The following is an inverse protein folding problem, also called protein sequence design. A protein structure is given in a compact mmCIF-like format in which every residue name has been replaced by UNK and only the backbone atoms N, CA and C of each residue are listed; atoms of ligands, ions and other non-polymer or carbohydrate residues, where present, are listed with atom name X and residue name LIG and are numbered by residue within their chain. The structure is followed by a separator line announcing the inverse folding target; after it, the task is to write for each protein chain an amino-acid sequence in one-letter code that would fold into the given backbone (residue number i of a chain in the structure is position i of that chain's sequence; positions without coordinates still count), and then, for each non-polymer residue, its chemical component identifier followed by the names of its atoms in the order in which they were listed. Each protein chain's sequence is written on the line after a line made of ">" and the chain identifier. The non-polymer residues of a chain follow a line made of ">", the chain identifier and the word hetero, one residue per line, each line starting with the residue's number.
data_IF_808427283751
#
_entry.id   IF_808427283751
#
_cell.length_a   1.000
_cell.length_b   1.000
_cell.length_c   1.000
_cell.angle_alpha   90.00
_cell.angle_beta   90.00
_cell.angle_gamma   90.00
#
_symmetry.space_group_name_H-M   'P 1'
#
loop_
_entity.id
_entity.type
_entity.pdbx_description
1 polymer ?
#
# COMPACT_ATOMS: atom_id res chain seq x y z
N UNK A 1 -9.28 -6.38 25.19
CA UNK A 1 -8.52 -5.76 25.85
C UNK A 1 -8.49 -4.34 25.17
N UNK A 2 -8.40 -2.96 25.65
CA UNK A 2 -8.75 -2.20 24.92
C UNK A 2 -6.81 -1.86 24.68
N UNK A 3 -5.78 -2.16 25.24
CA UNK A 3 -4.21 -2.02 25.06
C UNK A 3 -3.78 -2.91 23.69
N UNK A 4 -4.53 -4.28 23.65
CA UNK A 4 -3.97 -4.93 22.37
C UNK A 4 -4.25 -4.11 20.62
N UNK A 5 -5.58 -3.21 21.23
CA UNK A 5 -5.93 -2.84 19.57
C UNK A 5 -5.44 -1.76 19.43
N UNK A 6 -5.31 -0.84 20.83
CA UNK A 6 -3.63 0.42 20.56
C UNK A 6 -2.43 -0.08 20.05
N UNK A 7 -2.03 -1.13 20.16
CA UNK A 7 -0.38 -1.68 20.12
C UNK A 7 -0.97 -2.38 18.07
N UNK A 8 -1.71 -3.04 17.83
CA UNK A 8 -2.08 -3.35 16.35
C UNK A 8 -2.21 -1.97 15.79
N UNK A 9 -2.92 -1.36 15.91
CA UNK A 9 -3.07 0.27 15.47
C UNK A 9 -1.52 0.76 15.22
N UNK A 10 -0.68 1.09 16.24
CA UNK A 10 0.60 1.32 16.28
C UNK A 10 1.51 0.71 15.70
N UNK A 11 1.71 -0.80 15.37
CA UNK A 11 2.49 -1.67 14.28
C UNK A 11 1.52 -0.94 13.01
N UNK A 12 0.52 -1.09 12.61
CA UNK A 12 0.32 -0.62 11.01
C UNK A 12 0.47 0.62 10.93
N UNK A 13 0.38 1.63 11.82
CA UNK A 13 0.97 2.78 11.45
C UNK A 13 2.69 3.22 11.23
N UNK A 14 3.16 2.62 12.01
CA UNK A 14 4.95 2.12 11.89
C UNK A 14 4.59 1.05 10.46
N UNK A 15 4.13 0.73 10.03
CA UNK A 15 4.10 0.05 8.78
C UNK A 15 3.84 0.55 7.73
N UNK A 16 2.67 1.67 7.70
CA UNK A 16 2.19 2.41 6.57
C UNK A 16 3.63 3.58 6.77
N UNK A 17 3.90 4.07 7.72
CA UNK A 17 5.56 4.76 7.78
C UNK A 17 7.05 4.76 7.24
N UNK A 18 7.15 3.50 6.95
CA UNK A 18 8.12 2.12 6.47
C UNK A 18 8.45 2.01 6.96
N UNK A 19 8.68 2.03 8.38
CA UNK A 19 9.35 0.86 9.54
C UNK A 19 9.25 -0.51 9.34
N UNK A 20 11.14 -0.70 9.17
CA UNK A 20 11.06 -2.12 8.52
C UNK A 20 10.09 -2.84 9.86
N UNK A 21 10.02 -4.07 9.82
CA UNK A 21 9.21 -4.75 10.42
C UNK A 21 10.15 -5.15 11.61
N UNK A 22 11.24 -4.90 11.32
CA UNK A 22 12.59 -5.30 12.58
C UNK A 22 12.47 -4.14 13.30
N UNK A 23 12.57 -3.32 13.31
CA UNK A 23 12.25 -1.93 13.74
C UNK A 23 11.30 -1.48 14.43
N UNK A 24 10.20 -2.09 13.97
CA UNK A 24 8.92 -1.82 14.69
C UNK A 24 8.72 -3.17 15.58
N UNK A 25 9.25 -4.72 15.53
CA UNK A 25 9.89 -5.52 17.03
C UNK A 25 10.96 -4.92 18.09
N UNK A 26 11.73 -3.84 17.41
CA UNK A 26 12.84 -3.62 18.40
C UNK A 26 12.41 -2.39 19.54
N UNK A 27 11.14 -1.73 18.51
CA UNK A 27 10.78 -0.18 19.63
C UNK A 27 9.68 -0.68 19.93
N UNK A 28 8.89 -2.13 20.20
CA UNK A 28 7.80 -2.45 21.14
C UNK A 28 8.45 -2.90 21.94
N UNK A 29 9.29 -4.03 21.61
CA UNK A 29 9.93 -4.54 22.95
C UNK A 29 10.57 -3.71 24.40
N UNK A 30 11.11 -2.35 23.43
CA UNK A 30 11.49 -1.56 24.22
C UNK A 30 10.79 -0.85 25.31
N UNK A 31 9.41 -0.38 23.96
CA UNK A 31 8.14 0.45 24.86
C UNK A 31 7.54 -0.63 25.90
N UNK A 32 7.11 -1.44 25.45
CA UNK A 32 5.70 -2.24 25.86
C UNK A 32 6.70 -3.68 26.84
N UNK A 33 8.09 -3.72 27.16
CA UNK A 33 8.55 -4.47 27.74
C UNK A 33 8.30 -6.73 27.26
N UNK A 34 7.26 -6.45 26.08
CA UNK A 34 7.36 -7.81 25.63
C UNK A 34 7.43 -7.83 24.32
N UNK A 35 8.02 -9.18 24.05
CA UNK A 35 8.44 -9.81 22.51
C UNK A 35 7.75 -9.46 21.05
N UNK A 36 7.59 -8.31 20.49
CA UNK A 36 7.03 -8.67 18.97
C UNK A 36 7.80 -8.61 18.29
N UNK A 37 7.51 -10.31 17.70
CA UNK A 37 7.77 -10.57 16.52
C UNK A 37 7.60 -10.20 14.96
N UNK A 38 9.09 -10.04 14.23
CA UNK A 38 8.06 -10.02 13.07
C UNK A 38 7.40 -10.88 12.63
N UNK A 39 6.93 -11.44 12.62
CA UNK A 39 5.85 -12.62 11.99
C UNK A 39 4.54 -12.04 12.57
N UNK A 40 4.34 -11.91 13.56
CA UNK A 40 3.32 -11.03 14.74
C UNK A 40 2.87 -9.58 14.12
N UNK A 41 4.06 -9.14 13.54
CA UNK A 41 3.87 -7.79 12.76
C UNK A 41 3.13 -8.22 11.59
N UNK A 42 3.90 -9.36 10.75
CA UNK A 42 3.40 -9.40 9.14
C UNK A 42 2.20 -10.21 9.23
N UNK A 43 1.49 -10.95 10.71
CA UNK A 43 0.12 -11.10 10.70
C UNK A 43 -1.08 -10.16 11.00
N UNK A 44 -0.22 -9.42 11.81
CA UNK A 44 -1.30 -8.17 12.14
C UNK A 44 -1.35 -6.55 10.75
N UNK A 45 -0.47 -7.20 10.06
CA UNK A 45 -0.74 -6.49 8.39
C UNK A 45 -1.51 -6.82 7.39
N UNK A 46 -1.40 -8.29 7.22
CA UNK A 46 -2.93 -9.16 6.99
C UNK A 46 -4.50 -8.71 6.77
N UNK A 47 -5.00 -7.98 8.09
CA UNK A 47 -5.78 -7.31 8.15
C UNK A 47 -5.75 -5.94 7.45
N UNK A 48 -4.85 -5.10 6.78
CA UNK A 48 -4.69 -4.22 6.29
C UNK A 48 -4.59 -4.63 4.76
N UNK A 49 -4.47 -5.61 4.23
CA UNK A 49 -4.20 -6.18 3.18
C UNK A 49 -5.80 -6.38 2.72
N UNK A 50 -6.80 -6.85 3.70
CA UNK A 50 -8.31 -6.56 3.34
C UNK A 50 -8.52 -5.53 3.12
N UNK A 51 -8.18 -4.65 3.61
CA UNK A 51 -8.82 -3.20 3.60
C UNK A 51 -8.10 -2.61 2.38
N UNK A 52 -6.96 -3.03 2.04
CA UNK A 52 -6.60 -2.28 0.87
C UNK A 52 -7.07 -2.76 -0.36
N UNK A 53 -7.32 -4.10 -0.24
CA UNK A 53 -8.09 -4.78 -1.62
C UNK A 53 -9.31 -4.04 -1.39
N UNK A 54 -10.28 -3.86 -0.40
CA UNK A 54 -11.17 -3.17 -0.95
C UNK A 54 -11.18 -1.48 -1.32
N UNK A 55 -10.25 -1.41 -0.86
CA UNK A 55 -10.11 0.41 -1.42
C UNK A 55 -9.94 -0.17 -2.91
N UNK A 56 -9.14 -1.16 -3.29
CA UNK A 56 -8.80 -1.05 -4.67
C UNK A 56 -9.73 -1.47 -5.63
N UNK A 57 -10.91 -2.37 -4.87
CA UNK A 57 -11.71 -2.94 -5.53
C UNK A 57 -12.79 -1.73 -5.25
N UNK A 58 -13.24 -0.68 -4.72
CA UNK A 58 -13.93 0.17 -4.55
C UNK A 58 -14.81 1.32 -5.83
N UNK A 59 -16.07 1.12 -6.00
CA UNK A 59 -16.59 1.59 -7.13
C UNK A 59 -16.17 3.10 -7.62
N UNK A 60 -15.60 3.58 -8.46
CA UNK A 60 -14.91 4.94 -8.68
C UNK A 60 -16.39 5.66 -9.00
N UNK A 61 -16.23 6.83 -8.84
CA UNK A 61 -16.78 8.09 -9.10
C UNK A 61 -16.40 8.65 -10.37
N UNK A 62 -17.90 9.67 -11.07
CA UNK A 62 -17.34 10.87 -11.64
C UNK A 62 -15.89 11.38 -11.77
N UNK A 63 -15.20 11.61 -12.76
CA UNK A 63 -14.00 12.27 -12.61
C UNK A 63 -13.76 12.93 -13.76
N UNK A 64 -13.61 14.21 -13.34
CA UNK A 64 -13.70 15.68 -14.13
C UNK A 64 -12.49 15.55 -15.13
N UNK A 65 -11.03 15.41 -14.06
CA UNK A 65 -9.97 15.48 -14.97
C UNK A 65 -9.08 13.79 -14.39
N UNK A 66 -8.29 13.15 -15.08
CA UNK A 66 -7.51 12.38 -14.91
C UNK A 66 -6.00 12.26 -15.05
N UNK A 67 -5.50 12.19 -13.84
CA UNK A 67 -3.83 11.96 -14.26
C UNK A 67 -3.01 10.91 -13.75
N UNK A 68 -1.88 10.47 -15.11
CA UNK A 68 -1.41 9.52 -14.84
C UNK A 68 -0.02 9.28 -14.37
N UNK A 69 0.84 8.70 -13.58
CA UNK A 69 2.31 9.18 -13.57
C UNK A 69 2.49 7.48 -12.90
N UNK A 70 4.06 7.59 -13.09
CA UNK A 70 4.82 5.99 -13.14
C UNK A 70 6.08 6.72 -12.23
N UNK A 71 6.17 6.01 -11.04
CA UNK A 71 7.48 5.72 -10.35
C UNK A 71 8.06 4.82 -10.57
N UNK A 72 9.19 4.90 -10.70
CA UNK A 72 10.06 3.20 -10.48
C UNK A 72 10.84 2.85 -8.93
N UNK A 73 10.71 1.93 -8.48
CA UNK A 73 11.17 1.44 -7.42
C UNK A 73 11.72 0.17 -7.45
N UNK A 74 12.74 0.02 -6.91
CA UNK A 74 14.07 -1.46 -7.08
C UNK A 74 12.93 -2.65 -5.97
N UNK A 75 12.53 -3.41 -6.21
CA UNK A 75 11.97 -4.58 -5.91
C UNK A 75 12.37 -5.66 -6.53
N UNK A 76 12.24 -6.73 -5.14
CA UNK A 76 12.75 -8.15 -5.36
C UNK A 76 11.82 -9.02 -5.86
N UNK A 77 11.91 -9.45 -6.81
CA UNK A 77 11.33 -10.63 -7.91
C UNK A 77 12.01 -11.54 -8.12
N UNK A 78 11.53 -12.86 -8.60
CA UNK A 78 12.07 -14.04 -8.61
C UNK A 78 13.71 -14.05 -7.99
N UNK A 79 14.27 -13.58 -6.91
CA UNK A 79 15.07 -13.69 -6.25
C UNK A 79 16.00 -12.38 -6.67
N UNK A 80 16.15 -11.94 -7.75
CA UNK A 80 16.63 -10.47 -8.06
C UNK A 80 16.36 -9.22 -7.94
N UNK A 81 17.13 -8.50 -7.70
CA UNK A 81 16.18 -6.64 -7.43
C UNK A 81 16.08 -6.05 -8.77
N UNK A 82 14.64 -5.81 -9.11
CA UNK A 82 14.44 -5.19 -10.34
C UNK A 82 14.11 -3.95 -10.17
N UNK A 83 13.85 -3.14 -11.20
CA UNK A 83 12.98 -2.06 -11.64
C UNK A 83 11.78 -2.16 -11.85
N UNK A 84 10.84 -1.49 -10.70
CA UNK A 84 9.47 -2.10 -11.33
C UNK A 84 8.73 -0.69 -11.28
N UNK A 85 7.82 -0.23 -12.37
CA UNK A 85 6.83 0.76 -12.45
C UNK A 85 5.81 0.88 -11.85
N UNK A 86 5.83 1.61 -10.73
CA UNK A 86 4.51 1.73 -9.59
C UNK A 86 3.71 2.30 -10.85
N UNK A 87 2.58 1.94 -11.26
CA UNK A 87 1.64 2.97 -11.87
C UNK A 87 0.70 3.59 -11.31
N UNK A 88 0.46 4.55 -11.61
CA UNK A 88 -0.48 5.44 -10.50
C UNK A 88 -1.89 6.48 -11.34
N UNK A 89 -2.80 6.10 -10.46
CA UNK A 89 -3.99 6.74 -11.33
C UNK A 89 -4.86 8.05 -10.50
N UNK A 90 -4.62 9.02 -10.53
CA UNK A 90 -5.32 10.17 -9.75
C UNK A 90 -6.18 10.93 -10.28
N UNK A 91 -7.55 11.00 -9.62
CA UNK A 91 -8.70 11.96 -10.31
C UNK A 91 -9.23 12.73 -9.51
N UNK A 92 -9.91 13.86 -10.47
CA UNK A 92 -10.02 15.31 -9.63
C UNK A 92 -11.69 15.15 -9.84
N UNK A 93 -12.50 15.00 -9.07
CA UNK A 93 -13.77 14.35 -9.01
C UNK A 93 -14.43 16.03 -9.25
N UNK A 94 -16.31 16.14 -9.12
CA UNK A 94 -16.85 16.83 -9.57
C UNK A 94 -16.75 17.79 -8.17
N UNK A 95 -16.13 18.20 -7.16
CA UNK A 95 -15.82 19.18 -6.39
C UNK A 95 -14.22 19.75 -6.37
N UNK A 96 -13.73 18.77 -7.15
CA UNK A 96 -12.45 19.64 -7.81
C UNK A 96 -11.32 19.02 -6.84
N UNK A 97 -12.08 18.36 -6.04
CA UNK A 97 -10.74 17.19 -4.80
C UNK A 97 -10.14 16.13 -5.95
N UNK A 98 -9.08 15.87 -5.46
CA UNK A 98 -7.70 14.95 -5.61
C UNK A 98 -8.07 13.35 -4.80
N UNK A 99 -8.04 12.59 -5.81
CA UNK A 99 -7.74 11.52 -5.32
C UNK A 99 -7.29 9.86 -5.89
N UNK A 100 -6.72 9.20 -5.04
CA UNK A 100 -5.86 8.21 -6.07
C UNK A 100 -7.04 6.76 -5.80
N UNK A 101 -7.09 7.04 -7.32
CA UNK A 101 -8.14 5.67 -8.25
C UNK A 101 -7.44 4.59 -8.06
N UNK A 102 -6.13 4.23 -8.38
CA UNK A 102 -5.07 3.22 -8.14
C UNK A 102 -3.97 3.25 -8.18
N UNK A 103 -3.50 1.92 -8.40
CA UNK A 103 -2.51 1.96 -8.19
C UNK A 103 -1.71 0.30 -8.59
N UNK A 104 -1.23 0.56 -9.97
CA UNK A 104 -0.56 -1.11 -10.23
C UNK A 104 0.91 -1.31 -10.29
N UNK A 105 1.52 -2.59 -9.96
CA UNK A 105 2.95 -2.36 -9.99
C UNK A 105 3.29 -3.62 -11.23
N UNK A 106 4.57 -3.36 -12.19
CA UNK A 106 4.54 -3.01 -13.76
C UNK A 106 5.85 -3.27 -13.97
N UNK A 107 6.56 -4.36 -14.80
CA UNK A 107 8.10 -4.47 -14.84
C UNK A 107 8.32 -3.52 -15.63
N UNK A 108 7.35 -2.46 -16.64
CA UNK A 108 7.85 -1.37 -17.39
C UNK A 108 6.26 -0.79 -17.40
N UNK A 109 6.74 0.57 -18.44
CA UNK A 109 5.55 1.47 -18.52
C UNK A 109 4.83 1.21 -20.20
N UNK A 110 5.01 -0.42 -20.72
CA UNK A 110 4.49 -0.72 -21.49
C UNK A 110 3.39 -0.37 -21.57
N UNK A 111 2.36 -0.22 -23.57
CA UNK A 111 0.99 0.15 -23.70
C UNK A 111 0.28 -0.82 -23.04
N UNK A 112 0.73 -2.27 -22.96
CA UNK A 112 -0.16 -3.34 -22.70
C UNK A 112 -0.54 -3.27 -20.89
N UNK A 113 0.81 -2.85 -20.00
CA UNK A 113 0.24 -2.75 -18.55
C UNK A 113 -0.22 -1.62 -18.16
N UNK A 114 -0.36 -0.33 -18.68
CA UNK A 114 -1.45 1.07 -18.92
C UNK A 114 -2.72 0.64 -19.24
N UNK A 115 -2.97 -0.30 -19.65
CA UNK A 115 -4.42 -0.61 -20.67
C UNK A 115 -5.05 -1.67 -19.59
N UNK A 116 -4.04 -2.79 -19.10
CA UNK A 116 -4.48 -3.91 -18.28
C UNK A 116 -5.01 -3.14 -16.80
N UNK A 117 -3.95 -2.00 -16.14
CA UNK A 117 -4.32 -0.82 -15.28
C UNK A 117 -5.38 -0.42 -15.33
N UNK A 118 -5.62 0.61 -16.43
CA UNK A 118 -6.78 1.28 -16.75
C UNK A 118 -7.94 0.48 -16.68
N UNK A 119 -7.92 -0.86 -17.27
CA UNK A 119 -9.29 -1.58 -17.24
C UNK A 119 -9.84 -2.16 -15.79
N UNK A 120 -8.75 -2.13 -15.08
CA UNK A 120 -8.62 -2.40 -13.84
C UNK A 120 -9.81 -1.95 -12.85
N UNK A 121 -9.29 -0.35 -13.46
CA UNK A 121 -10.25 1.40 -12.15
C UNK A 121 -11.55 0.80 -12.88
N UNK A 122 -12.84 0.34 -12.13
CA UNK A 122 -13.96 -0.18 -12.61
C UNK A 122 -14.93 1.34 -11.15
#
# INVERSE_FOLDING_TARGET
>A
MRSERALKLALAEMYVQGVSTRKVAAITEQLCGFEVTSMQVSRATVELDEQLSQWRERPLGQMTYLYLDARYEKVRLDGQVRSAAVLLAVGVNLEGKREVLGVSVSLSEQEAHWRRFLQSLV
#
